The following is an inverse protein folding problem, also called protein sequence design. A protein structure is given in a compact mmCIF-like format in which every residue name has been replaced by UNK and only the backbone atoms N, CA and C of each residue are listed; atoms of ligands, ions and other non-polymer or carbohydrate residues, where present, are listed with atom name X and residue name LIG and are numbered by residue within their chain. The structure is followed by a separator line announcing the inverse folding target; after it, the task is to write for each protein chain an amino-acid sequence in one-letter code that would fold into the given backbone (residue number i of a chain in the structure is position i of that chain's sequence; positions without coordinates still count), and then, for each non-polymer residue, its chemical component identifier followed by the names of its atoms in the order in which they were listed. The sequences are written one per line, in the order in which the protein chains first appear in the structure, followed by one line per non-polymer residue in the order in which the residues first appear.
data_IF_406680418216
#
_entry.id   IF_406680418216
#
_cell.length_a   1.000
_cell.length_b   1.000
_cell.length_c   1.000
_cell.angle_alpha   90.00
_cell.angle_beta   90.00
_cell.angle_gamma   90.00
#
_symmetry.space_group_name_H-M   'P 1'
#
loop_
_entity.id
_entity.type
_entity.pdbx_description
1 polymer ?
#
# COMPACT_ATOMS: atom_id res chain seq x y z
N UNK A 1 -20.96 -62.56 -48.70
CA UNK A 1 -21.36 -61.07 -48.89
C UNK A 1 -20.55 -61.26 -47.37
N UNK A 2 -19.29 -60.59 -47.13
CA UNK A 2 -18.52 -60.34 -45.77
C UNK A 2 -18.25 -58.98 -46.29
N UNK A 3 -18.82 -58.29 -44.95
CA UNK A 3 -18.69 -56.58 -45.04
C UNK A 3 -17.55 -56.43 -43.84
N UNK A 4 -16.48 -55.89 -44.79
CA UNK A 4 -15.74 -55.42 -43.63
C UNK A 4 -16.16 -53.91 -43.11
N UNK A 5 -15.73 -53.94 -41.54
CA UNK A 5 -16.23 -52.49 -40.82
C UNK A 5 -15.00 -52.44 -40.86
N UNK A 6 -14.08 -50.76 -41.77
CA UNK A 6 -12.89 -50.27 -41.51
C UNK A 6 -12.78 -49.51 -39.86
N UNK A 7 -12.71 -49.70 -38.82
CA UNK A 7 -12.72 -48.85 -37.87
C UNK A 7 -11.27 -47.91 -38.00
N UNK A 8 -11.71 -46.39 -37.65
CA UNK A 8 -10.83 -45.35 -37.73
C UNK A 8 -10.60 -45.21 -36.73
N UNK A 9 -9.00 -45.64 -36.19
CA UNK A 9 -8.87 -45.29 -34.66
C UNK A 9 -8.17 -43.35 -34.92
N UNK A 10 -8.59 -43.21 -33.80
CA UNK A 10 -8.46 -41.41 -33.80
C UNK A 10 -7.28 -41.73 -32.59
N UNK A 11 -6.35 -41.12 -33.41
CA UNK A 11 -5.07 -41.37 -32.32
C UNK A 11 -5.49 -39.63 -31.50
N UNK A 12 -5.43 -39.58 -30.13
CA UNK A 12 -5.26 -38.31 -29.60
C UNK A 12 -3.81 -38.41 -29.07
N UNK A 13 -3.21 -37.47 -29.62
CA UNK A 13 -2.05 -36.87 -29.07
C UNK A 13 -2.20 -35.72 -28.52
N UNK A 14 -0.96 -36.29 -27.09
CA UNK A 14 -0.95 -36.04 -25.79
C UNK A 14 -0.57 -34.22 -25.95
N UNK A 15 -1.51 -33.03 -25.69
CA UNK A 15 -1.53 -32.16 -26.02
C UNK A 15 -0.07 -31.85 -24.41
N UNK A 16 1.47 -31.71 -25.01
CA UNK A 16 2.18 -30.89 -23.94
C UNK A 16 1.95 -29.65 -23.92
N UNK A 17 1.26 -29.56 -22.24
CA UNK A 17 1.41 -28.38 -21.84
C UNK A 17 3.02 -27.70 -21.47
N UNK A 18 3.33 -27.04 -22.63
CA UNK A 18 4.38 -26.14 -22.50
C UNK A 18 4.34 -25.43 -20.87
N UNK A 19 5.20 -25.75 -20.33
CA UNK A 19 5.85 -24.95 -19.11
C UNK A 19 5.87 -23.24 -19.61
N UNK A 20 4.97 -22.79 -19.29
CA UNK A 20 5.41 -21.01 -19.49
C UNK A 20 6.34 -20.77 -18.56
N UNK A 21 7.68 -20.14 -19.42
CA UNK A 21 8.70 -19.56 -18.51
C UNK A 21 8.14 -18.07 -18.35
N UNK A 22 8.44 -18.27 -16.93
CA UNK A 22 7.58 -17.09 -15.84
C UNK A 22 9.27 -16.09 -15.97
N UNK A 23 8.45 -14.43 -15.85
CA UNK A 23 9.63 -13.55 -16.00
C UNK A 23 9.67 -13.26 -14.52
N UNK A 24 10.83 -13.38 -13.71
CA UNK A 24 11.08 -13.15 -12.33
C UNK A 24 10.84 -12.03 -11.83
N UNK A 25 10.16 -10.94 -10.79
CA UNK A 25 9.94 -9.92 -10.66
C UNK A 25 10.27 -9.70 -9.30
N UNK A 26 10.95 -8.81 -8.63
CA UNK A 26 10.81 -8.70 -7.14
C UNK A 26 10.27 -7.29 -6.68
N UNK A 27 9.51 -7.46 -6.29
CA UNK A 27 8.78 -6.16 -5.65
C UNK A 27 9.05 -5.86 -3.83
N UNK A 28 9.42 -5.04 -3.91
CA UNK A 28 9.65 -4.34 -2.30
C UNK A 28 8.80 -3.60 -1.84
N UNK A 29 8.72 -3.81 -0.29
CA UNK A 29 7.03 -3.47 0.28
C UNK A 29 7.88 -2.44 0.89
N UNK A 30 7.41 -1.28 2.00
CA UNK A 30 7.51 -0.33 2.26
C UNK A 30 7.82 -0.66 4.14
N UNK A 31 7.26 -2.04 4.52
CA UNK A 31 7.02 -2.22 5.74
C UNK A 31 6.91 -3.75 5.83
N UNK A 32 7.37 -4.49 6.97
CA UNK A 32 7.27 -5.89 6.86
C UNK A 32 5.99 -6.10 6.56
N UNK A 33 5.88 -7.68 6.29
CA UNK A 33 4.68 -8.21 5.99
C UNK A 33 3.58 -8.01 7.10
N UNK A 34 2.22 -7.80 6.40
CA UNK A 34 0.98 -7.65 7.40
C UNK A 34 -0.07 -7.38 6.29
N UNK A 35 -1.50 -7.68 7.00
CA UNK A 35 -2.40 -7.11 6.00
C UNK A 35 -2.69 -6.08 5.01
N UNK A 36 -2.13 -5.01 5.16
CA UNK A 36 -2.19 -3.95 4.49
C UNK A 36 -1.25 -4.14 2.94
N UNK A 37 -0.54 -5.42 3.04
CA UNK A 37 0.23 -5.89 2.10
C UNK A 37 -0.38 -6.84 1.22
N UNK A 38 -1.86 -7.58 1.79
CA UNK A 38 -2.23 -8.93 1.64
C UNK A 38 -2.75 -9.04 -0.24
N UNK A 39 -3.57 -7.92 -0.46
CA UNK A 39 -3.59 -7.94 -1.93
C UNK A 39 -2.75 -8.35 -2.66
N UNK A 40 -1.38 -8.43 -2.36
CA UNK A 40 -0.35 -8.66 -3.57
C UNK A 40 0.36 -10.10 -2.85
N UNK A 41 0.09 -10.16 -1.60
CA UNK A 41 -0.14 -11.77 -1.16
C UNK A 41 -0.78 -12.95 -1.47
N UNK A 42 -1.60 -12.12 -1.78
CA UNK A 42 -2.85 -12.66 -2.96
C UNK A 42 -2.70 -13.48 -4.02
N UNK A 43 -2.57 -12.24 -4.72
CA UNK A 43 -1.55 -12.63 -6.20
C UNK A 43 -0.76 -14.12 -6.20
N UNK A 44 0.31 -13.99 -5.13
CA UNK A 44 1.39 -14.85 -4.95
C UNK A 44 0.82 -16.22 -4.93
N UNK A 45 -0.42 -16.38 -3.98
CA UNK A 45 -0.84 -17.18 -3.13
C UNK A 45 -2.19 -18.00 -3.94
N UNK A 46 -2.93 -17.07 -4.82
CA UNK A 46 -3.44 -17.79 -6.45
C UNK A 46 -2.97 -17.81 -7.22
N UNK A 47 -1.94 -17.67 -7.93
CA UNK A 47 -1.31 -17.77 -8.90
C UNK A 47 -1.63 -16.40 -9.99
N UNK A 48 -2.40 -15.88 -9.57
CA UNK A 48 -2.40 -14.61 -10.53
C UNK A 48 -1.67 -13.94 -11.11
N UNK A 49 -0.60 -13.46 -10.86
CA UNK A 49 0.91 -13.18 -11.00
C UNK A 49 1.36 -14.13 -12.38
N UNK A 50 1.59 -15.64 -11.77
CA UNK A 50 1.79 -16.56 -12.72
C UNK A 50 0.95 -16.56 -13.80
N UNK A 51 -0.35 -16.47 -13.72
CA UNK A 51 -1.32 -16.40 -14.46
C UNK A 51 -0.82 -15.51 -16.27
N UNK A 52 -0.50 -14.05 -15.82
CA UNK A 52 -0.20 -12.76 -16.66
C UNK A 52 1.52 -13.09 -16.80
N UNK A 53 2.18 -14.29 -16.37
CA UNK A 53 3.45 -14.35 -16.87
C UNK A 53 4.94 -13.95 -15.84
N UNK A 54 4.24 -13.83 -14.55
CA UNK A 54 5.31 -13.13 -13.53
C UNK A 54 5.46 -14.04 -12.71
N UNK A 55 6.89 -14.58 -12.35
CA UNK A 55 7.45 -15.17 -11.08
C UNK A 55 7.79 -13.84 -10.10
N UNK A 56 6.65 -13.70 -9.30
CA UNK A 56 6.97 -12.53 -8.38
C UNK A 56 7.58 -12.99 -6.83
N UNK A 57 8.60 -12.47 -6.51
CA UNK A 57 9.04 -12.37 -4.82
C UNK A 57 8.83 -11.04 -4.33
N UNK A 58 8.46 -11.05 -3.12
CA UNK A 58 8.10 -9.96 -2.54
C UNK A 58 9.14 -9.96 -1.59
N UNK A 59 9.65 -8.53 -1.59
CA UNK A 59 10.59 -8.61 -0.27
C UNK A 59 10.22 -7.63 0.78
N UNK A 60 10.05 -8.22 1.80
CA UNK A 60 9.77 -7.07 2.83
C UNK A 60 10.52 -5.64 3.20
N UNK A 61 9.94 -4.30 3.27
CA UNK A 61 10.68 -3.31 4.20
C UNK A 61 10.79 -3.53 5.47
N UNK A 62 11.16 -3.12 6.69
CA UNK A 62 11.04 -2.44 7.42
C UNK A 62 11.29 -0.98 8.16
N UNK A 63 11.72 -0.55 9.52
CA UNK A 63 12.24 0.29 9.78
C UNK A 63 13.26 1.41 9.37
N UNK A 64 14.57 -0.08 9.17
CA UNK A 64 15.57 0.48 8.67
C UNK A 64 16.02 -0.26 7.13
N UNK A 65 15.10 -0.12 6.46
CA UNK A 65 14.85 -0.85 4.96
C UNK A 65 14.45 0.40 4.44
N UNK A 66 15.58 0.67 3.30
CA UNK A 66 15.03 1.50 2.41
C UNK A 66 15.06 0.85 0.81
N UNK A 67 13.61 0.40 0.45
CA UNK A 67 13.23 -0.53 -0.77
C UNK A 67 13.46 0.46 -2.32
N UNK A 68 12.86 1.80 -1.87
CA UNK A 68 13.24 2.49 -2.85
C UNK A 68 14.63 2.80 -3.19
N UNK A 69 15.78 2.54 -2.63
CA UNK A 69 17.11 2.92 -3.27
C UNK A 69 17.35 1.36 -3.64
N UNK A 70 16.75 -0.02 -3.66
CA UNK A 70 16.68 -0.75 -4.08
C UNK A 70 16.29 -0.89 -5.44
N UNK A 71 15.03 -0.35 -5.92
CA UNK A 71 14.46 0.28 -6.76
C UNK A 71 15.40 1.32 -8.16
N UNK A 72 15.84 2.03 -7.24
CA UNK A 72 17.08 2.81 -8.17
C UNK A 72 18.36 2.33 -8.47
N UNK A 73 19.05 0.97 -7.50
CA UNK A 73 19.77 0.20 -8.18
C UNK A 73 19.68 -1.36 -8.80
N UNK A 74 18.31 -1.11 -9.26
CA UNK A 74 17.49 -2.34 -10.49
C UNK A 74 17.91 -3.55 -9.58
N UNK A 75 17.89 -3.66 -8.23
CA UNK A 75 18.18 -4.61 -7.37
C UNK A 75 16.30 -5.33 -7.54
N UNK A 76 15.36 -4.05 -7.45
CA UNK A 76 13.97 -4.60 -7.46
C UNK A 76 13.21 -3.95 -8.55
N UNK A 77 12.14 -4.60 -8.81
CA UNK A 77 11.27 -3.91 -10.23
C UNK A 77 10.18 -3.34 -9.94
N UNK A 78 9.83 -3.55 -8.80
CA UNK A 78 8.47 -2.77 -8.20
C UNK A 78 8.67 -2.28 -6.60
N UNK A 79 8.14 -1.05 -6.19
CA UNK A 79 8.61 -0.74 -5.05
C UNK A 79 6.92 -0.32 -4.35
N UNK A 80 6.50 -0.15 -3.27
CA UNK A 80 5.63 0.17 -2.48
C UNK A 80 5.94 1.22 -2.08
N UNK A 81 5.60 2.29 -2.54
CA UNK A 81 5.68 4.05 -1.92
C UNK A 81 4.44 4.24 -0.93
N UNK A 82 5.08 5.04 0.15
CA UNK A 82 4.13 5.53 0.81
C UNK A 82 2.66 6.29 0.87
N UNK A 83 2.95 7.74 -0.11
CA UNK A 83 2.07 8.52 -0.20
C UNK A 83 2.11 9.18 -1.11
N UNK A 84 1.57 10.31 -1.72
CA UNK A 84 1.82 11.19 -3.03
C UNK A 84 2.91 11.95 -2.87
N UNK A 85 2.81 12.38 -1.68
CA UNK A 85 3.83 13.86 -1.02
C UNK A 85 5.12 13.18 -1.51
N UNK A 86 5.20 11.74 -0.80
CA UNK A 86 6.80 11.32 -1.47
C UNK A 86 7.46 11.14 -2.90
N UNK A 87 6.38 10.87 -3.45
CA UNK A 87 6.11 10.78 -4.97
C UNK A 87 6.73 11.75 -5.56
N UNK A 88 6.05 13.51 -5.28
CA UNK A 88 6.42 14.57 -5.39
C UNK A 88 7.38 14.91 -5.02
N UNK A 89 7.97 14.30 -4.17
CA UNK A 89 9.63 14.61 -3.54
C UNK A 89 10.19 13.88 -4.25
N UNK A 90 10.30 13.00 -4.74
CA UNK A 90 11.27 12.34 -5.90
C UNK A 90 11.54 12.95 -7.01
N UNK A 91 10.00 13.05 -7.41
CA UNK A 91 10.02 14.27 -8.78
C UNK A 91 10.84 15.65 -8.61
N UNK A 92 10.94 16.49 -7.22
CA UNK A 92 11.60 17.69 -6.47
C UNK A 92 13.04 17.21 -6.83
N UNK A 93 13.55 16.05 -6.30
CA UNK A 93 15.00 15.54 -6.39
C UNK A 93 15.53 14.70 -7.60
N UNK A 94 14.82 14.99 -9.09
CA UNK A 94 14.52 14.67 -10.00
C UNK A 94 15.26 12.72 -10.20
N UNK A 95 14.41 12.21 -9.25
CA UNK A 95 14.48 10.66 -9.22
C UNK A 95 13.43 10.06 -9.79
N UNK A 96 13.75 9.41 -10.92
CA UNK A 96 12.66 8.82 -12.03
C UNK A 96 12.00 7.91 -11.78
N UNK A 97 10.72 7.90 -10.59
CA UNK A 97 10.16 6.69 -10.15
C UNK A 97 8.95 7.55 -10.63
N UNK A 98 7.76 6.62 -10.53
CA UNK A 98 6.30 6.93 -10.93
C UNK A 98 5.10 6.08 -10.56
N UNK A 99 4.64 6.51 -9.97
CA UNK A 99 3.33 5.60 -9.71
C UNK A 99 2.44 5.47 -10.71
N UNK A 100 2.42 3.82 -10.32
CA UNK A 100 1.50 3.75 -11.71
C UNK A 100 -0.14 2.90 -10.98
N UNK A 101 0.11 2.63 -9.76
CA UNK A 101 -1.64 2.63 -9.16
C UNK A 101 -1.41 2.85 -7.68
N UNK A 102 -2.86 3.63 -7.15
CA UNK A 102 -2.94 3.59 -5.83
C UNK A 102 -3.55 2.86 -4.84
N UNK A 103 -3.43 1.76 -4.46
CA UNK A 103 -3.95 0.69 -3.87
C UNK A 103 -5.17 1.50 -2.40
N UNK A 104 -4.29 2.39 -1.67
CA UNK A 104 -5.18 3.24 -0.58
C UNK A 104 -5.35 4.25 -0.88
N UNK A 105 -7.39 4.51 -1.24
CA UNK A 105 -8.01 5.25 -1.95
C UNK A 105 -7.34 6.70 -0.23
N UNK A 106 -7.59 6.30 0.88
CA UNK A 106 -7.60 7.14 2.06
C UNK A 106 -6.25 7.00 2.94
N UNK A 107 -5.86 7.69 3.33
CA UNK A 107 -4.42 7.19 4.08
C UNK A 107 -4.56 6.76 5.11
N UNK A 108 -4.17 5.63 5.80
CA UNK A 108 -4.38 5.00 6.91
C UNK A 108 -3.58 5.81 8.05
N UNK A 109 -2.98 6.57 8.40
CA UNK A 109 -2.33 7.03 8.78
C UNK A 109 -2.62 7.66 9.94
N UNK A 110 -2.89 7.38 11.40
CA UNK A 110 -2.89 7.78 12.65
C UNK A 110 -1.96 8.60 13.53
N UNK A 111 -2.46 9.62 14.29
CA UNK A 111 -2.34 9.73 15.63
C UNK A 111 -2.97 8.86 16.93
N UNK A 112 -2.36 7.99 17.57
CA UNK A 112 -3.20 7.51 18.80
C UNK A 112 -2.57 7.88 19.70
N UNK A 113 -3.54 8.03 20.55
CA UNK A 113 -3.41 8.75 22.07
C UNK A 113 -4.21 8.10 23.05
N UNK A 114 -4.04 8.58 24.39
CA UNK A 114 -4.01 7.82 25.30
C UNK A 114 -6.07 8.38 25.36
N UNK A 115 -7.23 7.50 26.31
CA UNK A 115 -8.03 7.71 26.15
C UNK A 115 -8.51 9.38 26.61
N UNK A 116 -7.99 10.38 27.72
CA UNK A 116 -7.96 11.35 28.05
C UNK A 116 -7.53 12.51 26.93
N UNK A 117 -7.15 12.28 26.00
CA UNK A 117 -6.73 12.96 24.51
C UNK A 117 -8.54 12.92 23.99
N UNK A 118 -9.19 14.18 23.49
CA UNK A 118 -10.40 13.40 23.33
C UNK A 118 -10.74 14.31 21.60
N UNK A 119 -9.45 15.32 22.07
CA UNK A 119 -9.54 16.16 20.40
C UNK A 119 -8.13 16.54 19.89
N UNK A 120 -8.15 16.61 18.44
CA UNK A 120 -7.15 17.02 17.99
C UNK A 120 -6.05 18.15 18.63
N UNK A 121 -6.74 19.08 18.73
CA UNK A 121 -6.43 20.16 19.49
C UNK A 121 -5.29 19.83 20.23
N UNK A 122 -5.94 18.94 21.22
CA UNK A 122 -5.22 18.57 22.53
C UNK A 122 -4.09 17.85 22.47
N UNK A 123 -3.62 17.16 21.07
CA UNK A 123 -2.32 16.50 20.88
C UNK A 123 -1.11 17.68 20.50
N UNK A 124 -1.47 18.91 20.58
CA UNK A 124 -0.59 19.72 20.36
C UNK A 124 0.20 20.34 21.96
N UNK A 125 -0.69 19.51 23.26
CA UNK A 125 0.02 19.61 24.08
C UNK A 125 1.07 17.78 24.84
N UNK A 126 0.82 17.40 23.48
CA UNK A 126 1.39 15.76 23.74
C UNK A 126 3.31 16.17 23.67
N UNK A 127 3.80 15.11 23.45
CA UNK A 127 4.82 14.83 22.68
C UNK A 127 4.63 13.67 21.78
N UNK A 128 5.25 13.60 20.59
CA UNK A 128 4.40 13.13 19.48
C UNK A 128 5.58 11.84 18.98
N UNK A 129 5.62 10.34 19.55
CA UNK A 129 6.51 9.55 18.98
C UNK A 129 5.84 9.46 16.96
N UNK A 130 7.08 10.19 16.14
CA UNK A 130 6.30 10.11 14.82
C UNK A 130 7.99 9.35 14.38
N UNK A 131 8.65 8.50 13.43
CA UNK A 131 9.47 8.09 12.97
C UNK A 131 9.90 8.45 11.65
N UNK A 132 11.26 8.63 11.17
CA UNK A 132 11.42 9.63 10.04
C UNK A 132 10.74 9.63 8.85
N UNK A 133 10.19 8.62 8.40
CA UNK A 133 9.32 8.76 6.77
C UNK A 133 8.28 9.46 7.27
N UNK A 134 7.20 9.44 9.01
CA UNK A 134 6.45 10.40 8.98
C UNK A 134 6.47 11.91 9.07
N UNK A 135 8.01 11.97 9.82
CA UNK A 135 8.58 13.07 10.05
C UNK A 135 8.87 14.02 8.27
N UNK A 136 9.09 13.36 7.66
CA UNK A 136 9.85 14.13 6.14
C UNK A 136 8.50 13.86 5.02
N UNK A 137 7.05 13.72 5.55
CA UNK A 137 5.81 13.33 5.13
C UNK A 137 5.04 14.10 6.15
N UNK A 138 3.91 13.70 6.42
CA UNK A 138 2.63 14.38 6.87
C UNK A 138 2.80 15.21 8.29
N UNK A 139 3.77 14.42 8.38
CA UNK A 139 4.72 15.43 9.56
C UNK A 139 4.86 17.36 9.60
N UNK A 140 5.27 17.47 8.46
CA UNK A 140 5.34 18.59 8.10
C UNK A 140 4.47 19.62 7.65
N UNK A 141 3.35 18.37 7.31
CA UNK A 141 1.73 19.34 6.97
C UNK A 141 1.05 19.41 8.29
N UNK A 142 1.60 18.79 9.13
CA UNK A 142 0.92 19.07 10.61
C UNK A 142 1.26 20.23 11.28
N UNK A 143 2.53 20.62 10.98
CA UNK A 143 3.89 21.98 11.16
C UNK A 143 3.13 23.05 10.43
N UNK A 144 2.42 22.52 9.35
CA UNK A 144 2.50 23.77 8.44
C UNK A 144 0.98 24.27 8.67
N UNK A 145 0.13 23.52 8.82
CA UNK A 145 -1.69 23.73 8.86
C UNK A 145 -2.01 23.74 9.89
N UNK A 146 -1.75 22.59 11.19
CA UNK A 146 -2.14 22.49 12.12
C UNK A 146 -1.52 22.94 13.44
N UNK A 147 0.18 23.83 13.32
CA UNK A 147 0.84 24.55 14.30
C UNK A 147 1.33 23.43 15.56
N UNK A 148 1.21 22.38 15.02
CA UNK A 148 2.31 21.14 15.63
C UNK A 148 3.68 21.87 15.33
N UNK A 149 4.57 21.70 16.22
CA UNK A 149 6.40 22.28 16.32
C UNK A 149 7.32 20.43 16.19
N UNK A 150 8.03 20.94 15.64
CA UNK A 150 9.57 19.93 15.36
C UNK A 150 9.72 19.60 16.31
N UNK A 151 9.76 20.60 17.66
CA UNK A 151 9.96 20.04 19.25
C UNK A 151 9.53 19.16 19.61
N UNK A 152 7.96 19.45 19.34
CA UNK A 152 7.30 18.04 19.89
C UNK A 152 7.72 16.53 19.90
N UNK A 153 8.16 16.97 18.52
CA UNK A 153 8.37 15.49 17.83
C UNK A 153 9.47 14.82 18.36
N UNK A 154 9.19 13.07 19.21
CA UNK A 154 10.36 12.41 19.43
C UNK A 154 10.50 11.19 18.46
N UNK A 155 11.85 10.81 18.34
CA UNK A 155 11.44 9.31 17.05
C UNK A 155 11.28 8.02 17.79
N UNK A 156 10.27 7.78 16.45
CA UNK A 156 9.74 6.75 17.37
C UNK A 156 10.41 5.30 16.03
N UNK A 157 10.35 4.40 17.41
CA UNK A 157 11.17 3.31 17.07
C UNK A 157 10.57 2.12 16.48
N UNK A 158 9.06 2.18 16.43
CA UNK A 158 8.09 1.60 16.34
C UNK A 158 7.72 0.37 18.01
N UNK A 159 8.05 0.53 18.65
CA UNK A 159 7.97 -0.14 20.17
C UNK A 159 6.83 1.08 20.90
N UNK A 160 5.66 0.63 21.18
CA UNK A 160 4.54 1.17 21.66
C UNK A 160 4.77 1.27 23.26
N UNK A 161 5.51 0.63 23.73
CA UNK A 161 5.59 0.43 24.89
C UNK A 161 6.34 1.82 25.83
N UNK A 162 6.85 2.85 24.97
CA UNK A 162 6.97 4.47 25.55
C UNK A 162 5.79 5.35 25.32
N UNK A 163 4.81 4.89 24.98
CA UNK A 163 3.94 5.49 24.52
C UNK A 163 2.69 4.81 25.69
N UNK A 164 2.91 3.54 25.98
CA UNK A 164 1.87 2.50 26.88
C UNK A 164 2.05 3.54 28.44
N UNK A 165 3.68 3.67 28.56
CA UNK A 165 4.20 3.79 29.47
C UNK A 165 3.76 5.83 29.89
N UNK A 166 3.65 6.55 28.78
CA UNK A 166 3.49 7.86 29.46
C UNK A 166 2.48 8.47 28.77
N UNK A 167 1.36 8.77 29.81
CA UNK A 167 0.05 9.94 29.35
C UNK A 167 0.55 10.89 28.79
N UNK A 168 1.16 11.59 28.66
CA UNK A 168 2.09 13.12 28.36
C UNK A 168 2.49 12.56 26.52
N UNK A 169 2.64 11.21 26.10
CA UNK A 169 2.61 11.46 24.53
C UNK A 169 1.36 10.88 23.52
N UNK A 170 1.58 10.77 22.49
CA UNK A 170 0.66 10.15 21.78
C UNK A 170 1.84 9.49 20.37
N UNK A 171 1.47 8.64 20.27
CA UNK A 171 2.50 8.17 18.52
C UNK A 171 1.63 7.77 17.33
N UNK A 172 2.63 8.15 16.17
CA UNK A 172 2.39 7.38 14.77
C UNK A 172 1.58 5.91 15.02
N UNK A 173 0.95 5.91 13.89
CA UNK A 173 0.06 4.37 13.78
C UNK A 173 -0.76 3.96 12.60
N UNK A 174 -0.94 2.65 11.73
CA UNK A 174 -1.77 2.65 10.81
C UNK A 174 -3.02 2.70 11.65
N UNK A 175 -4.37 2.65 11.33
CA UNK A 175 -5.52 2.78 11.67
C UNK A 175 -6.15 0.95 12.00
N UNK A 176 -5.57 0.02 10.93
CA UNK A 176 -5.77 -1.25 10.43
C UNK A 176 -4.62 -1.97 11.80
N UNK A 177 -3.33 -1.23 12.70
CA UNK A 177 -2.36 -1.87 13.20
C UNK A 177 -2.37 -1.46 14.93
N UNK A 178 -1.92 -0.19 14.89
CA UNK A 178 -1.73 0.34 16.13
C UNK A 178 -2.59 0.09 17.51
N UNK A 179 -4.19 0.45 17.16
CA UNK A 179 -5.14 0.58 17.87
C UNK A 179 -5.15 -0.75 18.31
N UNK A 180 -5.52 -1.74 17.74
CA UNK A 180 -5.38 -3.12 18.13
C UNK A 180 -4.19 -3.77 19.02
N UNK A 181 -3.36 -3.33 18.92
CA UNK A 181 -1.99 -3.42 19.47
C UNK A 181 -1.75 -3.07 21.23
N UNK A 182 -2.12 -1.53 21.08
CA UNK A 182 -2.61 -0.58 22.48
C UNK A 182 -3.51 -1.13 23.07
N UNK A 183 -4.50 -1.65 22.59
CA UNK A 183 -5.55 -2.32 23.26
C UNK A 183 -5.19 -3.71 23.92
N UNK A 184 -4.31 -4.35 23.48
CA UNK A 184 -4.06 -6.23 23.65
C UNK A 184 -2.93 -5.65 24.51
N UNK A 185 -1.90 -4.90 24.59
CA UNK A 185 -1.26 -4.52 25.68
C UNK A 185 -0.86 -3.56 26.69
N UNK A 186 -1.88 -3.05 26.68
CA UNK A 186 -2.24 -1.78 27.43
C UNK A 186 -3.32 -2.11 27.99
N UNK A 187 -4.09 -3.15 27.63
CA UNK A 187 -5.64 -3.16 27.79
C UNK A 187 -6.47 -1.63 28.36
N UNK A 188 -6.38 -0.30 27.46
CA UNK A 188 -7.18 0.00 27.51
C UNK A 188 -7.52 0.58 25.95
N UNK A 189 -8.35 0.86 25.40
CA UNK A 189 -8.99 1.52 23.93
C UNK A 189 -8.34 2.82 24.02
N UNK A 190 -7.45 3.17 23.40
CA UNK A 190 -7.20 4.62 22.43
C UNK A 190 -7.66 5.10 21.94
N UNK A 191 -7.66 6.66 21.42
CA UNK A 191 -8.41 7.62 20.95
C UNK A 191 -7.45 7.86 19.50
N UNK A 192 -7.71 7.37 18.47
CA UNK A 192 -7.48 7.68 17.16
C UNK A 192 -7.71 8.78 16.29
N UNK A 193 -6.52 9.22 16.09
CA UNK A 193 -7.09 10.66 14.78
C UNK A 193 -6.44 10.07 13.61
N UNK A 194 -7.71 9.76 12.59
CA UNK A 194 -7.06 9.79 11.48
C UNK A 194 -6.62 11.06 10.69
N UNK A 195 -5.41 11.18 10.22
CA UNK A 195 -4.81 12.95 9.54
C UNK A 195 -5.50 12.95 7.93
N UNK A 196 -6.15 11.56 7.74
CA UNK A 196 -7.45 11.84 6.43
C UNK A 196 -8.22 12.73 7.03
N UNK A 197 -9.06 12.71 7.99
CA UNK A 197 -10.02 13.15 8.24
C UNK A 197 -9.59 14.52 8.76
N UNK A 198 -8.79 14.69 8.91
CA UNK A 198 -8.38 16.19 9.78
C UNK A 198 -8.02 17.08 7.98
N UNK A 199 -7.62 17.04 6.91
CA UNK A 199 -7.17 17.09 5.65
C UNK A 199 -6.03 16.71 5.00
N UNK A 200 -5.10 15.81 5.33
CA UNK A 200 -4.48 14.90 4.78
C UNK A 200 -4.98 14.04 3.80
N UNK A 201 -5.57 14.75 3.39
CA UNK A 201 -6.61 13.44 1.91
C UNK A 201 -5.58 12.90 0.73
N UNK A 202 -4.54 12.17 1.26
CA UNK A 202 -3.33 11.74 -0.12
C UNK A 202 -3.90 10.55 -0.57
N UNK A 203 -3.70 9.78 -1.93
CA UNK A 203 -3.38 8.73 -2.10
C UNK A 203 -2.85 8.05 -1.37
N UNK A 204 -1.79 6.95 -1.13
CA UNK A 204 -1.11 5.78 -0.03
C UNK A 204 -1.51 4.49 -0.84
N UNK A 205 -0.26 3.80 -0.26
CA UNK A 205 0.74 2.79 -0.86
C UNK A 205 0.38 2.29 -2.57
N UNK A 206 1.14 3.52 -2.67
CA UNK A 206 1.47 3.44 -4.24
C UNK A 206 2.16 2.20 -5.04
N UNK A 207 2.06 1.91 -6.28
CA UNK A 207 2.71 0.73 -6.81
C UNK A 207 4.00 1.96 -7.56
N UNK A 208 4.90 1.73 -7.48
CA UNK A 208 5.98 2.04 -8.15
C UNK A 208 6.84 1.56 -8.83
N UNK A 209 7.53 2.25 -10.42
CA UNK A 209 8.32 1.51 -10.82
C UNK A 209 9.29 3.05 -11.72
N UNK A 210 10.24 2.34 -12.23
CA UNK A 210 10.74 3.62 -12.67
C UNK A 210 10.53 3.92 -13.94
N UNK A 211 10.85 5.10 -14.36
CA UNK A 211 10.09 5.29 -15.66
C UNK A 211 10.55 4.33 -17.05
N UNK A 212 12.08 4.28 -17.33
CA UNK A 212 12.54 3.02 -17.97
C UNK A 212 12.23 1.88 -17.95
N UNK A 213 11.42 1.89 -17.02
CA UNK A 213 10.62 0.46 -16.82
C UNK A 213 9.57 0.76 -17.81
N UNK A 214 8.61 1.74 -17.50
CA UNK A 214 7.56 1.42 -18.17
C UNK A 214 8.00 2.08 -19.86
N UNK A 215 8.87 2.61 -20.12
CA UNK A 215 9.08 2.79 -21.59
C UNK A 215 9.81 1.65 -22.49
N UNK A 216 10.69 0.30 -21.39
CA UNK A 216 11.43 -0.87 -21.93
C UNK A 216 10.25 -2.20 -21.98
N UNK A 217 9.31 -2.14 -20.64
CA UNK A 217 8.75 -2.79 -20.45
C UNK A 217 7.06 -2.52 -20.15
N UNK A 218 6.34 -1.97 -20.60
CA UNK A 218 5.11 -1.66 -20.45
C UNK A 218 4.07 -2.81 -19.92
N UNK A 219 4.54 -3.99 -21.02
CA UNK A 219 3.45 -5.10 -20.73
C UNK A 219 3.57 -6.02 -19.25
N UNK A 220 5.26 -5.59 -18.92
CA UNK A 220 5.15 -6.13 -17.53
C UNK A 220 5.01 -5.29 -16.52
N UNK A 221 4.80 -3.91 -16.40
CA UNK A 221 3.97 -2.92 -15.81
C UNK A 221 2.59 -3.35 -15.59
N UNK A 222 2.04 -3.72 -16.37
CA UNK A 222 0.74 -3.94 -16.78
C UNK A 222 -0.11 -5.13 -16.16
N UNK A 223 1.03 -6.32 -16.49
CA UNK A 223 0.85 -7.61 -16.20
C UNK A 223 0.70 -7.42 -14.07
N UNK A 224 2.09 -6.72 -14.03
CA UNK A 224 1.85 -6.21 -12.36
C UNK A 224 0.57 -5.95 -11.62
N UNK A 225 0.48 -4.70 -12.42
CA UNK A 225 -0.64 -3.59 -11.67
C UNK A 225 -2.21 -4.74 -11.93
N UNK A 226 -2.24 -5.03 -13.00
CA UNK A 226 -3.48 -5.72 -12.75
C UNK A 226 -3.55 -7.37 -12.15
N UNK A 227 -2.89 -8.06 -12.03
CA UNK A 227 -3.16 -9.11 -11.10
C UNK A 227 -3.00 -8.16 -9.69
N UNK A 228 -1.84 -7.60 -9.39
CA UNK A 228 -2.28 -6.65 -8.02
C UNK A 228 -3.50 -6.34 -7.54
N UNK A 229 -4.49 -5.62 -8.71
CA UNK A 229 -6.08 -5.05 -8.10
C UNK A 229 -6.84 -6.17 -8.13
N UNK A 230 -6.67 -7.27 -9.30
CA UNK A 230 -7.29 -8.92 -8.80
C UNK A 230 -7.08 -8.94 -7.55
N UNK A 231 -6.04 -9.51 -6.90
CA UNK A 231 -5.93 -9.71 -5.64
C UNK A 231 -5.95 -8.89 -4.46
N UNK A 232 -5.77 -8.01 -4.88
CA UNK A 232 -7.08 -6.97 -3.81
C UNK A 232 -8.34 -7.36 -3.26
N UNK A 233 -8.77 -7.60 -4.97
CA UNK A 233 -10.27 -7.73 -5.10
C UNK A 233 -10.05 -9.49 -4.14
N UNK A 234 -9.86 -10.49 -4.42
CA UNK A 234 -9.49 -11.70 -3.60
C UNK A 234 -9.52 -11.59 -2.48
N UNK A 235 -8.55 -10.69 -1.94
CA UNK A 235 -8.22 -10.49 -0.37
C UNK A 235 -9.29 -10.27 0.54
N UNK A 236 -9.66 -8.99 -0.01
CA UNK A 236 -10.46 -8.16 0.82
C UNK A 236 -12.04 -9.24 0.63
N UNK A 237 -12.26 -9.52 -0.44
CA UNK A 237 -14.11 -9.86 -0.54
C UNK A 237 -13.49 -11.60 -0.36
N UNK A 238 -12.33 -12.29 -1.03
CA UNK A 238 -12.82 -13.79 -1.27
C UNK A 238 -11.74 -14.61 -0.60
N UNK A 239 -11.52 -15.93 -0.66
CA UNK A 239 -10.84 -16.10 0.13
C UNK A 239 -8.99 -16.02 0.42
N UNK A 240 -8.96 -15.36 1.53
CA UNK A 240 -7.55 -14.94 1.95
C UNK A 240 -6.36 -15.75 3.07
N UNK A 241 -7.18 -17.21 3.18
CA UNK A 241 -6.39 -18.28 3.79
C UNK A 241 -5.32 -18.91 3.10
N UNK A 242 -4.68 -18.87 2.18
CA UNK A 242 -3.46 -19.02 1.49
C UNK A 242 -2.29 -17.81 1.46
N UNK A 243 -2.77 -15.91 1.34
CA UNK A 243 -2.25 -15.23 1.29
C UNK A 243 -1.77 -14.97 2.80
N UNK A 244 -2.94 -14.85 3.98
CA UNK A 244 -2.77 -14.78 5.41
C UNK A 244 -1.47 -16.00 6.00
N UNK A 245 -1.39 -17.14 5.41
CA UNK A 245 -0.59 -17.80 5.78
C UNK A 245 1.37 -17.35 5.13
N UNK A 246 0.80 -17.09 3.90
CA UNK A 246 2.53 -16.59 3.33
C UNK A 246 2.67 -15.03 4.77
N UNK A 247 1.42 -14.28 4.79
CA UNK A 247 1.72 -13.24 5.37
C UNK A 247 2.56 -13.64 7.16
N UNK A 248 2.31 -14.88 7.63
CA UNK A 248 2.23 -15.06 8.86
C UNK A 248 3.65 -15.73 8.83
N UNK A 249 4.26 -16.62 7.70
CA UNK A 249 5.42 -16.82 7.54
C UNK A 249 6.95 -16.06 6.83
N UNK A 250 6.28 -14.58 7.02
CA UNK A 250 7.20 -14.06 6.42
C UNK A 250 7.08 -12.85 7.59
N UNK A 251 6.46 -12.82 8.16
CA UNK A 251 6.50 -11.88 9.68
C UNK A 251 5.77 -12.86 11.19
N UNK A 252 6.62 -13.42 11.91
CA UNK A 252 6.79 -13.68 13.05
C UNK A 252 5.88 -12.78 14.36
N UNK A 253 5.71 -11.49 13.95
CA UNK A 253 5.22 -11.02 14.81
C UNK A 253 3.52 -10.41 14.64
N UNK A 254 3.09 -11.20 13.45
CA UNK A 254 2.25 -11.20 13.56
C UNK A 254 0.89 -12.54 13.70
N UNK A 255 -0.30 -11.87 13.66
CA UNK A 255 -0.96 -13.20 14.30
C UNK A 255 -2.40 -13.18 13.60
N UNK A 256 -3.55 -14.37 13.34
CA UNK A 256 -4.35 -14.32 12.84
C UNK A 256 -5.46 -13.04 12.64
N UNK A 257 -5.94 -13.30 14.61
CA UNK A 257 -6.31 -12.29 14.52
C UNK A 257 -5.83 -10.54 14.51
N UNK A 258 -5.23 -10.55 14.25
CA UNK A 258 -4.63 -9.11 13.71
C UNK A 258 -4.65 -8.63 12.49
N UNK A 259 -4.59 -10.02 11.99
CA UNK A 259 -4.82 -9.70 10.28
C UNK A 259 -6.00 -9.38 10.34
N UNK A 260 -7.42 -9.85 10.85
CA UNK A 260 -8.71 -10.49 10.59
C UNK A 260 -8.99 -8.81 11.01
N UNK A 261 -8.46 -8.34 12.19
CA UNK A 261 -8.81 -6.85 12.57
C UNK A 261 -8.28 -6.10 11.35
N UNK A 262 -7.22 -5.93 11.12
CA UNK A 262 -6.87 -5.18 9.91
C UNK A 262 -7.93 -4.87 8.46
N UNK A 263 -7.55 -6.38 8.40
CA UNK A 263 -8.87 -6.32 6.77
C UNK A 263 -10.50 -5.87 7.10
N UNK A 264 -11.11 -6.07 8.00
CA UNK A 264 -12.18 -5.38 8.45
C UNK A 264 -11.92 -3.92 8.88
N UNK A 265 -10.83 -3.41 9.57
CA UNK A 265 -10.97 -2.12 9.75
C UNK A 265 -10.60 -1.51 7.99
N UNK A 266 -9.95 -1.75 7.19
CA UNK A 266 -9.46 -1.51 5.50
C UNK A 266 -10.87 -1.61 5.19
N UNK A 267 -11.73 -3.05 5.28
CA UNK A 267 -12.79 -2.21 4.76
C UNK A 267 -14.21 -1.17 5.05
N UNK A 268 -14.56 -1.54 6.55
CA UNK A 268 -15.20 -0.71 7.17
C UNK A 268 -14.82 0.86 7.33
N UNK A 269 -13.62 1.32 7.05
CA UNK A 269 -13.18 3.15 6.77
C UNK A 269 -12.90 2.89 5.56
N UNK A 270 -13.26 2.14 4.27
CA UNK A 270 -12.94 2.71 2.82
C UNK A 270 -11.63 3.21 2.51
N UNK A 271 -10.58 2.11 3.48
CA UNK A 271 -8.92 2.29 3.13
C UNK A 271 -8.69 2.20 1.86
N UNK A 272 -9.13 0.84 1.17
CA UNK A 272 -8.81 0.38 -0.13
C UNK A 272 -9.74 0.73 -1.37
N UNK A 273 -11.25 0.32 -0.65
CA UNK A 273 -11.98 0.74 -1.81
C UNK A 273 -13.39 1.78 -1.30
N UNK A 274 -12.94 3.03 -2.00
CA UNK A 274 -13.74 3.94 -1.75
C UNK A 274 -13.55 5.33 -2.45
N UNK A 275 -14.13 6.20 -2.48
CA UNK A 275 -13.57 7.13 -3.83
C UNK A 275 -13.87 6.63 -4.75
N UNK A 276 -13.07 7.22 -5.79
CA UNK A 276 -12.38 6.65 -7.32
C UNK A 276 -12.45 5.09 -7.75
N UNK A 277 -12.55 4.12 -6.60
CA UNK A 277 -12.47 3.06 -6.68
C UNK A 277 -14.28 2.37 -7.17
N UNK A 278 -14.73 3.10 -5.97
CA UNK A 278 -16.12 2.88 -6.72
C UNK A 278 -16.81 2.62 -7.99
N UNK A 279 -16.22 3.91 -8.78
CA UNK A 279 -16.64 3.80 -10.38
C UNK A 279 -15.26 3.26 -10.93
N UNK A 280 -14.04 3.17 -10.64
CA UNK A 280 -12.67 3.13 -11.50
C UNK A 280 -12.20 1.46 -11.44
N UNK A 281 -12.47 0.91 -10.03
CA UNK A 281 -12.03 0.04 -9.53
C UNK A 281 -10.30 0.25 -8.53
N UNK A 282 -9.92 -0.66 -8.01
CA UNK A 282 -9.06 -1.11 -6.80
C UNK A 282 -8.07 -0.52 -7.70
N UNK A 283 -7.06 0.48 -6.94
CA UNK A 283 -6.30 1.28 -7.46
C UNK A 283 -6.38 2.39 -8.40
N UNK A 284 -7.50 2.75 -8.41
CA UNK A 284 -7.80 3.86 -9.15
C UNK A 284 -7.00 5.21 -8.57
N UNK A 285 -6.72 5.67 -9.40
CA UNK A 285 -6.02 7.42 -9.40
C UNK A 285 -6.88 8.26 -10.06
N UNK A 286 -6.76 9.78 -9.97
CA UNK A 286 -7.11 10.76 -10.74
C UNK A 286 -6.26 12.27 -10.23
N UNK A 287 -6.09 12.99 -11.78
CA UNK A 287 -5.72 14.04 -11.65
C UNK A 287 -6.12 15.09 -10.44
N UNK A 288 -8.09 15.00 -10.55
CA UNK A 288 -8.60 15.62 -9.41
C UNK A 288 -7.74 15.73 -8.02
N UNK A 289 -8.10 14.74 -7.98
CA UNK A 289 -7.48 14.27 -6.47
C UNK A 289 -6.01 14.52 -6.00
N UNK A 290 -5.20 14.03 -6.78
CA UNK A 290 -3.38 13.85 -6.62
C UNK A 290 -3.04 15.59 -6.87
N UNK A 291 -4.36 16.50 -8.08
CA UNK A 291 -3.49 17.44 -8.22
C UNK A 291 -4.08 18.63 -6.42
N UNK A 292 -5.67 18.25 -6.15
CA UNK A 292 -5.82 19.35 -4.45
C UNK A 292 -5.17 18.67 -3.95
N UNK A 293 -4.51 17.62 -3.65
CA UNK A 293 -3.88 16.85 -2.93
C UNK A 293 -2.15 18.02 -3.08
N UNK A 294 -1.70 18.03 -4.19
CA UNK A 294 -0.69 18.99 -4.31
C UNK A 294 -1.03 20.22 -3.99
N UNK A 295 -1.99 20.86 -4.73
CA UNK A 295 -2.23 22.18 -4.06
C UNK A 295 -1.77 22.50 -2.86
N UNK A 296 -3.07 21.80 -1.84
CA UNK A 296 -2.95 21.95 -0.32
C UNK A 296 -1.77 21.48 -0.18
N UNK A 297 -0.42 20.99 -0.12
CA UNK A 297 0.88 21.04 0.09
C UNK A 297 1.51 22.27 -0.39
N UNK A 298 1.28 22.48 -1.35
CA UNK A 298 2.01 23.86 -2.06
C UNK A 298 1.17 25.39 -0.93
N UNK A 299 0.23 25.05 -0.84
CA UNK A 299 -0.46 26.20 -0.08
C UNK A 299 -0.10 26.17 1.20
N UNK A 300 0.38 25.16 2.20
CA UNK A 300 1.10 24.99 2.93
C UNK A 300 2.43 25.01 3.14
N UNK A 301 3.15 25.14 2.27
CA UNK A 301 4.56 25.14 1.81
C UNK A 301 5.33 24.39 1.98
N UNK A 302 4.70 23.04 1.98
CA UNK A 302 5.54 21.97 2.29
C UNK A 302 6.11 21.41 0.60
N UNK A 303 5.61 21.70 -0.50
CA UNK A 303 6.71 22.11 -1.61
C UNK A 303 6.05 23.14 -2.39
N UNK A 304 7.22 23.05 -3.57
CA UNK A 304 7.67 24.20 -4.07
C UNK A 304 6.27 24.29 -4.97
N UNK A 305 5.10 25.27 -5.99
CA UNK A 305 4.24 25.69 -6.89
C UNK A 305 4.49 25.38 -7.60
N UNK A 306 5.81 25.25 -8.18
CA UNK A 306 6.53 25.35 -9.48
C UNK A 306 7.03 23.58 -9.87
N UNK A 307 6.63 22.36 -9.28
CA UNK A 307 6.45 21.51 -9.51
C UNK A 307 6.29 20.78 -10.75
N UNK A 308 6.39 19.78 -11.48
CA UNK A 308 5.56 19.15 -12.39
C UNK A 308 4.87 18.08 -12.05
N UNK A 309 4.54 18.13 -10.83
CA UNK A 309 3.61 17.23 -9.91
C UNK A 309 2.92 16.01 -11.01
N UNK A 310 2.60 16.38 -11.87
CA UNK A 310 1.97 15.00 -13.21
C UNK A 310 3.15 14.05 -13.42
N UNK A 311 4.56 14.83 -13.07
CA UNK A 311 5.85 13.19 -13.82
C UNK A 311 5.64 12.39 -12.52
N UNK A 312 5.39 12.48 -11.52
CA UNK A 312 5.07 11.91 -10.25
C UNK A 312 4.11 10.48 -10.08
N UNK A 313 3.27 10.40 -11.79
CA UNK A 313 2.37 9.49 -11.72
C UNK A 313 2.31 9.40 -13.53
N UNK A 314 1.51 7.78 -13.55
CA UNK A 314 0.56 7.57 -14.68
C UNK A 314 -1.02 7.00 -14.59
N UNK A 315 -1.77 7.63 -15.41
CA UNK A 315 -3.05 6.71 -15.21
C UNK A 315 -2.83 5.69 -16.32
N UNK A 316 -2.00 5.01 -17.14
CA UNK A 316 -1.87 4.14 -18.46
C UNK A 316 -2.15 2.90 -17.48
N UNK A 317 -1.66 2.21 -17.05
CA UNK A 317 -1.73 0.89 -16.28
C UNK A 317 -3.04 0.75 -14.87
N UNK A 318 -3.60 2.09 -14.71
CA UNK A 318 -5.01 1.92 -13.64
C UNK A 318 -6.16 2.05 -14.01
N UNK A 319 -7.47 2.52 -13.54
CA UNK A 319 -8.44 3.02 -14.38
C UNK A 319 -9.18 1.81 -14.82
N UNK A 320 -8.88 0.89 -14.93
CA UNK A 320 -9.61 -0.23 -15.63
C UNK A 320 -11.04 -1.42 -15.34
N UNK A 321 -10.95 -1.30 -13.86
CA UNK A 321 -11.57 -2.39 -13.61
C UNK A 321 -11.80 -3.49 -13.59
N UNK A 322 -10.36 -3.72 -13.49
CA UNK A 322 -9.72 -5.31 -13.17
C UNK A 322 -10.04 -5.35 -12.32
N UNK A 323 -10.69 -7.08 -12.31
CA UNK A 323 -11.54 -7.68 -10.71
C UNK A 323 -12.57 -6.70 -10.37
N UNK A 324 -13.55 -6.09 -10.87
CA UNK A 324 -14.06 -5.19 -10.45
C UNK A 324 -14.74 -6.46 -9.97
N UNK A 325 -15.73 -7.33 -10.83
CA UNK A 325 -16.81 -8.09 -10.66
C UNK A 325 -16.67 -8.89 -9.43
N UNK A 326 -15.23 -9.43 -9.03
CA UNK A 326 -14.79 -10.06 -7.79
C UNK A 326 -15.93 -9.11 -6.64
N UNK A 327 -16.22 -8.32 -6.78
CA UNK A 327 -16.74 -7.58 -5.75
C UNK A 327 -18.52 -7.82 -5.14
N UNK A 328 -18.76 -8.07 -4.56
CA UNK A 328 -20.39 -8.95 -3.66
C UNK A 328 -21.34 -7.68 -4.21
#
# INVERSE_FOLDING_TARGET
MHKFILGAAIAALPATAMAQDLTPVTFGTNWLAQAEHGGFYQSVADGTYAACGLDVTIVSGGPQVNNRALLLADRIQFHMGGDMLQAFNAVAEDIPVVAVAAIFQKHPQVIVAHPDVTSWEELKDKTLLIGDNGYSSYYQWMIAEHGFTAEQRQPYTFNPAPFIANTDTAMQGYLSSEPYLVEKEAGFKPNVFLIADNGYSSYATTIEVMQSTIDEKPEQVECFVDASLTGWYNYLYGDSVAADALILEANADMSQDKINFAKNMMRDQGIVDSGKTLDLGIGAMSDEVIGDFYQKMVDAGVIAGDLDWKAAYTLDFTNKKVGFDIKP
#
